data_IF_804618498785
#
_entry.id   IF_804618498785
#
_cell.length_a   1.000
_cell.length_b   1.000
_cell.length_c   1.000
_cell.angle_alpha   90.00
_cell.angle_beta   90.00
_cell.angle_gamma   90.00
#
_symmetry.space_group_name_H-M   'P 1'
#
loop_
_entity.id
_entity.type
_entity.pdbx_description
1 polymer ?
#
# COMPACT_ATOMS: atom_id res chain seq x y z
N UNK A 1 16.76 -12.46 9.13
CA UNK A 1 15.63 -12.34 8.31
C UNK A 1 15.34 -11.29 8.24
N UNK A 2 16.09 -9.87 8.18
CA UNK A 2 15.21 -8.49 8.43
C UNK A 2 15.77 -7.63 7.24
N UNK A 3 16.71 -8.60 6.11
CA UNK A 3 17.10 -7.80 5.16
C UNK A 3 15.90 -7.32 4.33
N UNK A 4 14.57 -7.97 3.82
CA UNK A 4 13.54 -6.83 2.51
C UNK A 4 13.24 -5.67 3.38
N UNK A 5 12.54 -5.89 4.61
CA UNK A 5 12.08 -4.90 5.56
C UNK A 5 13.05 -3.37 5.50
N UNK A 6 14.28 -3.51 6.16
CA UNK A 6 15.72 -2.57 6.12
C UNK A 6 15.49 -1.92 4.62
N UNK A 7 15.67 -2.83 3.40
CA UNK A 7 15.90 -2.28 2.24
C UNK A 7 14.54 -2.12 1.61
N UNK A 8 13.27 -2.08 2.16
CA UNK A 8 11.94 -1.04 2.12
C UNK A 8 12.62 0.21 2.73
N UNK A 9 12.65 -0.02 3.88
CA UNK A 9 12.79 1.81 4.58
C UNK A 9 13.71 2.35 4.68
N UNK A 10 15.12 1.77 4.16
CA UNK A 10 16.45 2.66 3.09
C UNK A 10 15.64 2.95 1.94
N UNK A 11 14.76 2.54 1.41
CA UNK A 11 14.11 3.01 -0.55
C UNK A 11 12.89 4.42 0.25
N UNK A 12 12.31 4.48 1.06
CA UNK A 12 11.73 5.19 1.76
C UNK A 12 12.75 6.45 2.04
N UNK A 13 13.76 6.04 2.73
CA UNK A 13 14.67 7.31 3.69
C UNK A 13 15.58 8.24 1.80
N UNK A 14 15.45 7.27 0.71
CA UNK A 14 16.00 7.77 -0.28
C UNK A 14 14.79 8.69 -0.99
N UNK A 15 13.86 8.68 -1.09
CA UNK A 15 13.01 9.00 -1.84
C UNK A 15 12.76 10.79 -1.66
N UNK A 16 12.49 11.54 -2.75
CA UNK A 16 12.57 12.80 -2.30
C UNK A 16 11.08 13.10 -1.98
N UNK A 17 10.04 12.59 -2.30
CA UNK A 17 8.56 13.19 -1.73
C UNK A 17 8.35 13.41 -0.46
N UNK A 18 8.71 12.45 0.55
CA UNK A 18 8.64 13.17 1.73
C UNK A 18 9.88 12.73 2.65
N UNK A 19 10.07 12.94 4.14
CA UNK A 19 11.10 13.02 5.10
C UNK A 19 10.74 12.29 5.63
N UNK A 20 11.78 10.89 6.29
CA UNK A 20 11.54 10.45 7.40
C UNK A 20 11.99 11.01 8.87
N UNK A 21 11.32 11.29 9.40
CA UNK A 21 11.56 11.91 11.05
C UNK A 21 12.22 11.16 11.80
N UNK A 22 11.33 9.94 12.10
CA UNK A 22 11.39 8.49 12.70
C UNK A 22 11.13 7.42 12.19
N UNK A 23 11.72 6.40 12.54
CA UNK A 23 11.59 5.13 12.41
C UNK A 23 12.30 4.06 13.42
N UNK A 24 10.90 3.24 13.85
CA UNK A 24 10.91 2.41 14.50
C UNK A 24 10.47 0.78 14.12
N UNK A 25 11.24 -0.54 14.70
CA UNK A 25 11.06 -1.46 13.96
C UNK A 25 10.97 -2.03 15.16
N UNK A 26 9.68 -3.02 15.30
CA UNK A 26 9.50 -4.34 16.36
C UNK A 26 10.52 -5.33 15.84
N UNK A 27 10.96 -6.22 17.17
CA UNK A 27 11.49 -7.07 16.93
C UNK A 27 10.15 -8.33 15.94
N UNK A 28 10.25 -9.64 15.62
CA UNK A 28 9.61 -10.02 14.84
C UNK A 28 9.44 -10.92 15.87
N UNK A 29 7.74 -10.78 15.90
CA UNK A 29 6.94 -12.05 16.93
C UNK A 29 7.09 -13.28 16.17
N UNK A 30 7.13 -14.19 16.44
CA UNK A 30 7.54 -15.98 15.88
C UNK A 30 6.01 -16.67 16.09
N UNK A 31 4.99 -16.37 15.78
CA UNK A 31 3.64 -16.64 15.56
C UNK A 31 3.37 -17.62 14.99
N UNK A 32 3.69 -18.92 15.77
CA UNK A 32 2.99 -20.58 15.10
C UNK A 32 3.28 -20.94 13.81
N UNK A 33 2.88 -20.21 12.53
CA UNK A 33 3.16 -20.35 11.20
C UNK A 33 3.44 -19.12 10.38
N UNK A 34 3.26 -17.95 11.40
CA UNK A 34 3.88 -16.68 10.36
C UNK A 34 4.43 -15.64 10.68
N UNK A 35 5.52 -15.22 10.17
CA UNK A 35 6.90 -14.52 10.51
C UNK A 35 6.15 -12.59 10.27
N UNK A 36 5.48 -11.95 11.31
CA UNK A 36 4.89 -10.75 11.14
C UNK A 36 6.46 -9.59 11.80
N UNK A 37 6.87 -8.78 11.15
CA UNK A 37 7.63 -8.01 11.29
C UNK A 37 7.15 -6.51 10.69
N UNK A 38 6.71 -5.30 11.91
CA UNK A 38 6.55 -4.50 11.71
C UNK A 38 7.38 -2.94 12.09
N UNK A 39 7.18 -1.79 11.16
CA UNK A 39 7.81 -1.12 11.13
C UNK A 39 6.47 0.59 11.52
N UNK A 40 6.95 0.76 12.35
CA UNK A 40 6.41 2.47 12.21
C UNK A 40 7.47 3.71 11.71
N UNK A 41 6.44 4.84 11.03
CA UNK A 41 8.35 5.49 10.32
C UNK A 41 6.63 6.92 10.64
N UNK A 42 7.45 7.80 10.64
CA UNK A 42 7.32 9.16 11.22
C UNK A 42 7.21 9.59 10.12
N UNK A 43 6.82 10.18 9.25
CA UNK A 43 6.89 10.89 7.99
C UNK A 43 6.50 12.58 7.85
N UNK A 44 7.29 13.09 7.27
CA UNK A 44 7.17 14.60 6.98
C UNK A 44 6.93 14.48 5.53
N UNK A 45 5.14 14.91 5.40
CA UNK A 45 4.69 14.92 4.11
C UNK A 45 3.92 16.77 3.64
N UNK A 46 4.14 17.11 2.88
CA UNK A 46 3.81 18.61 2.46
C UNK A 46 2.31 18.31 1.66
N UNK A 47 2.33 17.30 0.60
CA UNK A 47 1.02 17.57 -0.25
C UNK A 47 0.23 16.10 0.16
N UNK A 48 -1.11 16.24 0.21
CA UNK A 48 -1.98 15.35 -0.10
C UNK A 48 -1.61 14.36 -0.82
N UNK A 49 -1.18 14.86 -2.09
CA UNK A 49 -0.72 14.14 -3.34
C UNK A 49 0.21 12.72 -3.18
N UNK A 50 1.16 13.23 -2.32
CA UNK A 50 2.57 12.69 -1.61
C UNK A 50 2.08 11.55 -0.72
N UNK A 51 1.12 11.79 -0.08
CA UNK A 51 0.75 10.87 1.04
C UNK A 51 -0.08 9.43 0.17
N UNK A 52 -0.95 9.92 -0.60
CA UNK A 52 -1.59 8.82 -1.21
C UNK A 52 -0.42 8.64 -2.15
N UNK A 53 0.58 8.81 -2.92
CA UNK A 53 1.84 8.00 -3.43
C UNK A 53 1.91 6.95 -2.64
N UNK A 54 2.42 7.59 -1.54
CA UNK A 54 3.29 6.84 -0.07
C UNK A 54 2.40 5.11 0.20
N UNK A 55 1.24 5.90 0.29
CA UNK A 55 -0.01 4.77 0.48
C UNK A 55 -0.32 4.11 -0.87
N UNK A 56 -0.21 3.80 -1.65
CA UNK A 56 0.10 3.06 -2.85
C UNK A 56 0.75 2.89 -3.14
N UNK A 57 2.34 2.89 -2.97
CA UNK A 57 3.13 2.79 -3.58
C UNK A 57 4.09 1.66 -2.56
N UNK A 58 3.68 1.99 -0.72
CA UNK A 58 3.85 0.99 0.29
C UNK A 58 2.99 0.46 1.25
N UNK A 59 1.43 0.60 0.46
CA UNK A 59 0.43 0.12 1.16
C UNK A 59 0.47 -0.19 2.48
N UNK A 60 0.71 1.14 3.61
CA UNK A 60 0.89 0.63 4.83
C UNK A 60 -0.88 0.56 5.27
N UNK A 61 -0.67 -0.30 6.93
CA UNK A 61 -1.85 -1.28 7.58
C UNK A 61 -3.11 0.03 7.79
N UNK A 62 -2.10 0.82 8.37
CA UNK A 62 -2.49 2.34 9.06
C UNK A 62 -1.80 3.70 8.64
N UNK A 63 -2.41 4.83 8.29
CA UNK A 63 -1.94 6.23 8.90
C UNK A 63 -2.48 7.20 9.58
N UNK A 64 -2.15 7.60 10.17
CA UNK A 64 -2.22 8.92 11.59
C UNK A 64 -1.69 10.27 11.01
N UNK A 65 -2.82 11.32 11.14
CA UNK A 65 -1.91 12.79 11.05
C UNK A 65 -1.84 13.28 12.33
N UNK A 66 -0.58 13.24 12.43
CA UNK A 66 -0.32 13.73 14.38
C UNK A 66 -0.12 15.85 13.98
N UNK A 67 0.58 16.51 13.12
CA UNK A 67 0.70 17.79 13.28
C UNK A 67 -0.86 18.53 13.29
N UNK A 68 -2.07 17.95 12.76
CA UNK A 68 -2.95 19.53 12.72
C UNK A 68 -4.11 18.22 12.76
N UNK A 69 -5.20 19.03 13.98
CA UNK A 69 -6.63 18.61 14.12
C UNK A 69 -7.58 18.60 12.61
N UNK A 70 -6.92 19.94 12.02
CA UNK A 70 -7.57 20.53 10.68
C UNK A 70 -6.76 20.27 9.54
N UNK A 71 -7.67 19.80 8.58
CA UNK A 71 -6.98 20.14 7.12
C UNK A 71 -7.55 21.56 6.49
N UNK A 72 -6.52 22.35 5.76
CA UNK A 72 -6.86 23.53 4.89
C UNK A 72 -6.25 23.29 3.90
N UNK A 73 -6.82 22.35 2.96
CA UNK A 73 -6.67 21.71 1.65
C UNK A 73 -7.22 22.83 0.72
N UNK A 74 -6.66 23.23 -0.75
CA UNK A 74 -7.40 23.34 -1.57
C UNK A 74 -8.39 22.39 -2.47
N UNK A 75 -9.54 22.97 -3.12
CA UNK A 75 -10.39 21.92 -3.53
C UNK A 75 -9.77 21.32 -4.84
N UNK A 76 -8.84 21.90 -5.63
CA UNK A 76 -8.60 21.43 -6.92
C UNK A 76 -7.25 20.79 -6.60
N UNK A 77 -6.87 20.95 -5.82
CA UNK A 77 -5.65 19.98 -5.16
C UNK A 77 -6.36 18.56 -4.23
N UNK A 78 -7.17 18.62 -3.82
CA UNK A 78 -7.89 17.56 -3.26
C UNK A 78 -8.70 16.52 -4.16
N UNK A 79 -9.09 17.07 -5.36
CA UNK A 79 -9.81 16.59 -6.45
C UNK A 79 -8.96 16.04 -7.40
N UNK A 80 -8.17 17.02 -7.35
CA UNK A 80 -6.52 16.13 -8.32
C UNK A 80 -6.22 14.79 -7.40
N UNK A 81 -5.90 14.88 -6.38
CA UNK A 81 -5.56 13.51 -5.47
C UNK A 81 -6.33 12.75 -5.44
N UNK A 82 -7.95 12.89 -5.17
CA UNK A 82 -9.11 12.23 -6.01
C UNK A 82 -9.19 11.16 -6.76
N UNK A 83 -9.01 11.92 -8.06
CA UNK A 83 -8.99 11.54 -9.00
C UNK A 83 -7.81 10.62 -9.13
N UNK A 84 -6.58 11.01 -9.18
CA UNK A 84 -5.29 9.88 -9.11
C UNK A 84 -5.79 8.61 -8.30
N UNK A 85 -6.46 9.17 -7.38
CA UNK A 85 -6.83 7.56 -6.11
C UNK A 85 -7.80 6.99 -6.92
N UNK A 86 -8.85 7.30 -7.53
CA UNK A 86 -9.50 6.70 -8.22
C UNK A 86 -9.35 6.06 -9.48
N UNK A 87 -7.97 7.05 -10.33
CA UNK A 87 -7.41 5.80 -11.16
C UNK A 87 -6.93 5.02 -10.77
N UNK A 88 -6.14 4.84 -9.93
CA UNK A 88 -5.28 3.67 -9.38
C UNK A 88 -6.04 2.17 -8.87
N UNK A 89 -7.47 3.00 -7.91
CA UNK A 89 -8.15 1.81 -7.53
C UNK A 89 -8.78 1.51 -8.98
N UNK A 90 -9.10 1.88 -9.91
CA UNK A 90 -10.25 1.17 -11.25
C UNK A 90 -8.93 0.24 -11.55
N UNK A 91 -7.58 0.76 -11.93
CA UNK A 91 -6.56 -0.27 -12.51
C UNK A 91 -6.87 -1.66 -11.67
N UNK A 92 -6.15 -1.21 -10.12
CA UNK A 92 -6.33 -2.46 -9.19
C UNK A 92 -7.60 -3.66 -9.78
N UNK A 93 -9.43 -2.87 -9.63
CA UNK A 93 -10.23 -3.94 -9.87
C UNK A 93 -9.99 -4.47 -10.90
N UNK A 94 -10.14 -3.90 -12.22
CA UNK A 94 -10.31 -4.34 -13.42
C UNK A 94 -8.44 -5.40 -13.39
N UNK A 95 -8.02 -4.87 -13.17
CA UNK A 95 -7.07 -6.03 -13.22
C UNK A 95 -7.57 -7.47 -12.20
N UNK A 96 -7.78 -7.40 -10.90
CA UNK A 96 -8.45 -8.41 -9.99
C UNK A 96 -9.81 -9.16 -10.99
N UNK A 97 -10.27 -7.93 -11.40
CA UNK A 97 -11.55 -9.00 -12.34
C UNK A 97 -11.18 -9.71 -13.64
N UNK A 98 -9.97 -9.05 -13.95
CA UNK A 98 -9.50 -10.28 -15.09
C UNK A 98 -9.06 -11.62 -14.43
N UNK A 99 -8.25 -11.43 -13.86
CA UNK A 99 -7.44 -12.33 -13.16
C UNK A 99 -8.61 -13.55 -12.40
N UNK A 100 -9.87 -12.86 -11.99
CA UNK A 100 -10.47 -13.82 -11.70
C UNK A 100 -11.35 -14.67 -12.89
N UNK A 101 -11.86 -13.60 -13.54
CA UNK A 101 -12.20 -14.14 -14.90
C UNK A 101 -10.74 -15.38 -15.40
N UNK A 102 -10.03 -15.34 -15.33
CA UNK A 102 -9.30 -16.27 -15.89
C UNK A 102 -9.09 -17.19 -15.21
N UNK A 103 -9.10 -17.18 -14.17
CA UNK A 103 -9.22 -18.12 -12.78
C UNK A 103 -10.00 -19.32 -12.83
N UNK A 104 -11.24 -18.70 -12.60
CA UNK A 104 -12.97 -19.05 -13.20
C UNK A 104 -12.98 -19.73 -14.60
N UNK A 105 -12.08 -19.60 -15.47
CA UNK A 105 -12.02 -20.35 -17.07
C UNK A 105 -10.82 -21.68 -16.89
N UNK A 106 -9.91 -21.66 -16.01
CA UNK A 106 -9.07 -22.18 -16.19
C UNK A 106 -9.53 -23.57 -15.25
N UNK A 107 -10.54 -23.20 -13.90
CA UNK A 107 -10.93 -24.44 -13.38
C UNK A 107 -11.68 -25.32 -14.25
N UNK A 108 -12.65 -24.57 -15.24
CA UNK A 108 -13.44 -25.03 -15.98
C UNK A 108 -13.16 -26.13 -16.76
N UNK A 109 -11.60 -25.57 -17.30
CA UNK A 109 -11.05 -26.46 -18.41
C UNK A 109 -9.93 -27.37 -17.44
N UNK A 110 -9.70 -27.09 -16.46
CA UNK A 110 -8.92 -27.87 -15.27
C UNK A 110 -9.88 -29.67 -14.51
N UNK A 111 -11.30 -29.17 -14.32
CA UNK A 111 -12.09 -29.95 -13.75
C UNK A 111 -11.81 -31.17 -15.03
N UNK A 112 -12.13 -32.24 -15.01
CA UNK A 112 -12.41 -33.23 -16.07
C UNK A 112 -14.02 -33.53 -16.21
N UNK A 113 -14.30 -33.80 -17.30
CA UNK A 113 -15.32 -33.93 -17.86
C UNK A 113 -15.79 -35.74 -16.71
N UNK A 114 -15.93 -35.49 -15.58
CA UNK A 114 -16.29 -36.19 -14.91
C UNK A 114 -18.05 -36.77 -14.61
N UNK A 115 -18.54 -36.49 -15.69
CA UNK A 115 -20.03 -36.93 -15.99
C UNK A 115 -19.84 -37.72 -17.49
N UNK A 116 -20.02 -39.12 -17.21
CA UNK A 116 -20.75 -40.11 -17.72
C UNK A 116 -22.15 -40.04 -17.56
#
# INVERSE_FOLDING_TARGET
MNSTLQKVVEKIKTTKNYEVVSSYQEEPIKNEKIFSAFTELELKIDTLQNLFLFCFDYLPSSVEILDKTELNLQTKDFSNGLNDMLLRLHRYHTGIANLHAAHEKLKEEITPQEKH
#
